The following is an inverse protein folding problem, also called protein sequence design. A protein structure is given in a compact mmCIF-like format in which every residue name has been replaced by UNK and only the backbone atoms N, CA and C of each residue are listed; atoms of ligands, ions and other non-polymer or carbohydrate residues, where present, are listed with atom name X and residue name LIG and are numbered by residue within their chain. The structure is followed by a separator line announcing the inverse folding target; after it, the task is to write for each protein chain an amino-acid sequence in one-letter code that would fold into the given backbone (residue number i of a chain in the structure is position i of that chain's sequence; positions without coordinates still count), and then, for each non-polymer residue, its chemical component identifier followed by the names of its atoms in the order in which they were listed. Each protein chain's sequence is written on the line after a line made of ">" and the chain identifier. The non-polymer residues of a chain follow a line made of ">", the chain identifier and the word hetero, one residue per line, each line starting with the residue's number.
data_IF_422753537783
#
_entry.id   IF_422753537783
#
_cell.length_a   1.000
_cell.length_b   1.000
_cell.length_c   1.000
_cell.angle_alpha   90.00
_cell.angle_beta   90.00
_cell.angle_gamma   90.00
#
_symmetry.space_group_name_H-M   'P 1'
#
loop_
_entity.id
_entity.type
_entity.pdbx_description
1 polymer ?
#
# COMPACT_ATOMS: atom_id res chain seq x y z
N UNK A 1 -7.62 -3.98 -70.44
CA UNK A 1 -7.65 -2.84 -69.50
C UNK A 1 -8.17 -2.22 -67.88
N UNK A 2 -10.00 -2.87 -67.76
CA UNK A 2 -10.75 -3.06 -66.43
C UNK A 2 -10.04 -3.84 -65.65
N UNK A 3 -8.81 -4.87 -65.91
CA UNK A 3 -8.72 -5.85 -65.06
C UNK A 3 -7.34 -5.18 -64.37
N UNK A 4 -6.66 -4.53 -64.97
CA UNK A 4 -5.41 -4.03 -64.56
C UNK A 4 -5.70 -2.98 -63.86
N UNK A 5 -6.97 -2.25 -63.87
CA UNK A 5 -7.15 -1.13 -62.86
C UNK A 5 -7.55 -1.79 -61.84
N UNK A 6 -8.29 -2.58 -61.33
CA UNK A 6 -8.66 -3.27 -60.34
C UNK A 6 -7.12 -4.08 -59.43
N UNK A 7 -6.44 -4.80 -59.96
CA UNK A 7 -5.51 -4.76 -59.57
C UNK A 7 -4.41 -3.94 -59.03
N UNK A 8 -4.54 -3.22 -59.80
CA UNK A 8 -3.94 -1.86 -59.30
C UNK A 8 -4.67 -0.55 -57.93
N UNK A 9 -5.83 -0.94 -57.92
CA UNK A 9 -6.49 -0.41 -57.10
C UNK A 9 -6.48 -1.53 -55.44
N UNK A 10 -6.71 -2.36 -55.82
CA UNK A 10 -6.56 -3.25 -54.66
C UNK A 10 -4.96 -3.01 -54.09
N UNK A 11 -4.38 -3.23 -54.81
CA UNK A 11 -2.53 -2.76 -54.25
C UNK A 11 -2.76 -1.77 -53.52
N UNK A 12 -3.07 -0.60 -54.18
CA UNK A 12 -3.17 0.99 -53.33
C UNK A 12 -4.11 0.80 -51.89
N UNK A 13 -5.13 0.22 -52.34
CA UNK A 13 -5.93 -0.29 -50.74
C UNK A 13 -4.92 -1.00 -49.71
N UNK A 14 -4.38 -2.10 -50.48
CA UNK A 14 -3.27 -3.13 -49.31
C UNK A 14 -2.45 -1.90 -48.59
N UNK A 15 -1.60 -1.28 -49.56
CA UNK A 15 -0.87 -0.24 -49.00
C UNK A 15 -1.27 0.46 -47.90
N UNK A 16 -2.24 1.24 -48.29
CA UNK A 16 -2.74 2.17 -47.47
C UNK A 16 -3.21 1.77 -45.97
N UNK A 17 -3.75 0.15 -46.58
CA UNK A 17 -4.19 -0.15 -44.99
C UNK A 17 -3.03 -0.70 -43.93
N UNK A 18 -2.17 -1.09 -44.84
CA UNK A 18 -0.81 -1.11 -44.06
C UNK A 18 -0.31 -0.19 -43.19
N UNK A 19 -0.05 0.92 -44.09
CA UNK A 19 0.52 2.17 -43.76
C UNK A 19 -0.34 2.94 -42.40
N UNK A 20 -1.66 2.83 -42.47
CA UNK A 20 -2.91 2.93 -41.28
C UNK A 20 -2.62 2.66 -40.06
N UNK A 21 -2.24 1.31 -40.47
CA UNK A 21 -2.47 -0.22 -39.03
C UNK A 21 -0.85 -0.35 -38.69
N UNK A 22 0.55 0.18 -39.41
CA UNK A 22 1.70 0.13 -38.93
C UNK A 22 1.92 1.07 -37.68
N UNK A 23 1.41 2.12 -37.79
CA UNK A 23 1.91 3.01 -36.65
C UNK A 23 1.35 2.49 -35.12
N UNK A 24 0.11 2.27 -35.21
CA UNK A 24 -1.05 1.92 -33.97
C UNK A 24 -0.46 0.64 -33.83
N UNK A 25 0.44 -0.34 -34.35
CA UNK A 25 1.01 -1.42 -34.13
C UNK A 25 2.13 -1.34 -33.30
N UNK A 26 3.08 -0.27 -34.08
CA UNK A 26 4.46 0.07 -33.75
C UNK A 26 4.63 0.57 -32.42
N UNK A 27 3.24 2.02 -31.83
CA UNK A 27 3.10 2.37 -30.89
C UNK A 27 2.93 1.72 -29.59
N UNK A 28 1.91 0.51 -30.21
CA UNK A 28 1.31 -0.87 -29.45
C UNK A 28 2.09 -1.16 -28.23
N UNK A 29 3.31 -1.88 -29.34
CA UNK A 29 4.39 -2.82 -29.06
C UNK A 29 5.03 -2.22 -28.23
N UNK A 30 5.29 -0.46 -28.28
CA UNK A 30 6.52 0.07 -27.51
C UNK A 30 5.71 0.46 -26.13
N UNK A 31 4.64 1.19 -26.02
CA UNK A 31 3.65 1.12 -24.74
C UNK A 31 3.82 -0.41 -24.04
N UNK A 32 3.66 -1.72 -24.73
CA UNK A 32 3.57 -2.69 -24.10
C UNK A 32 4.77 -3.23 -23.48
N UNK A 33 5.65 -2.89 -24.47
CA UNK A 33 7.17 -3.10 -23.66
C UNK A 33 7.74 -2.10 -22.47
N UNK A 34 7.19 -0.50 -22.25
CA UNK A 34 7.83 -0.13 -21.62
C UNK A 34 6.82 0.18 -20.43
N UNK A 35 5.23 -0.64 -20.48
CA UNK A 35 4.90 -0.45 -19.30
C UNK A 35 5.37 -1.76 -18.42
N UNK A 36 6.30 -2.75 -18.67
CA UNK A 36 6.42 -4.01 -17.88
C UNK A 36 5.47 -4.55 -17.74
N UNK A 37 5.93 -5.58 -16.96
CA UNK A 37 4.85 -6.70 -16.57
C UNK A 37 3.50 -5.87 -15.39
N UNK A 38 2.56 -6.17 -15.62
CA UNK A 38 1.47 -5.76 -14.61
C UNK A 38 1.95 -6.80 -13.12
N UNK A 39 2.38 -7.50 -13.21
CA UNK A 39 2.67 -8.46 -12.02
C UNK A 39 3.79 -8.29 -11.80
N UNK A 40 4.67 -7.56 -10.72
CA UNK A 40 6.26 -7.88 -10.38
C UNK A 40 6.67 -9.72 -9.55
N UNK A 41 7.93 -9.42 -9.89
CA UNK A 41 8.19 -10.85 -9.33
C UNK A 41 8.34 -11.63 -8.06
N UNK A 42 7.55 -10.51 -7.07
CA UNK A 42 7.76 -10.60 -5.28
C UNK A 42 6.31 -10.58 -5.41
N UNK A 43 5.14 -10.25 -6.46
CA UNK A 43 3.92 -10.12 -5.98
C UNK A 43 3.80 -12.19 -7.01
N UNK A 44 4.13 -11.85 -8.09
CA UNK A 44 4.21 -13.53 -8.86
C UNK A 44 4.41 -14.74 -7.80
N UNK A 45 5.52 -14.19 -7.30
CA UNK A 45 5.84 -15.37 -5.85
C UNK A 45 5.07 -15.22 -5.00
N UNK A 46 4.82 -14.17 -4.29
CA UNK A 46 3.42 -14.51 -3.23
C UNK A 46 2.11 -15.52 -3.42
N UNK A 47 1.77 -15.04 -4.84
CA UNK A 47 1.06 -15.52 -5.27
C UNK A 47 1.10 -17.08 -5.68
N UNK A 48 1.80 -17.58 -5.88
CA UNK A 48 2.71 -19.09 -5.43
C UNK A 48 2.45 -19.30 -4.52
N UNK A 49 3.00 -19.38 -3.65
CA UNK A 49 3.70 -19.26 -2.28
C UNK A 49 2.42 -19.30 -1.36
N UNK A 50 1.32 -18.32 -1.87
CA UNK A 50 -0.21 -18.66 -1.35
C UNK A 50 -1.11 -20.05 -2.01
N UNK A 51 -0.62 -19.85 -2.95
CA UNK A 51 -1.64 -21.40 -3.68
C UNK A 51 -0.95 -22.55 -3.19
N UNK A 52 0.75 -22.83 -2.52
CA UNK A 52 1.16 -23.93 -2.03
C UNK A 52 0.97 -24.42 -0.65
N UNK A 53 0.53 -23.39 0.13
CA UNK A 53 0.99 -23.45 1.38
C UNK A 53 -0.16 -22.84 2.67
N UNK A 54 -1.55 -22.22 2.25
CA UNK A 54 -2.64 -22.03 2.43
C UNK A 54 -4.34 -22.53 2.39
N UNK A 55 -4.60 -23.30 2.87
CA UNK A 55 -5.78 -24.15 2.60
C UNK A 55 -6.91 -23.70 1.43
N UNK A 56 -7.40 -24.59 0.88
CA UNK A 56 -8.25 -24.01 -0.45
C UNK A 56 -9.18 -23.37 -0.01
N UNK A 57 -9.76 -23.49 1.29
CA UNK A 57 -10.74 -22.77 1.83
C UNK A 57 -10.36 -21.42 2.39
N UNK A 58 -8.68 -21.22 2.30
CA UNK A 58 -8.65 -19.76 2.88
C UNK A 58 -9.30 -18.44 1.85
N UNK A 59 -9.57 -16.95 2.79
CA UNK A 59 -9.43 -16.38 2.58
C UNK A 59 -8.32 -15.42 2.39
N UNK A 60 -8.12 -14.52 1.17
CA UNK A 60 -7.30 -13.46 1.28
C UNK A 60 -7.66 -12.61 1.27
N UNK A 61 -7.85 -11.26 2.33
CA UNK A 61 -8.02 -10.25 2.29
C UNK A 61 -6.82 -8.95 2.08
N UNK A 62 -7.15 -8.21 1.61
CA UNK A 62 -6.43 -7.21 0.80
C UNK A 62 -7.45 -5.60 0.57
N UNK A 63 -6.88 -4.77 -0.50
CA UNK A 63 -7.43 -4.13 -1.08
C UNK A 63 -7.85 -4.30 -2.59
N UNK A 64 -8.93 -3.81 -3.27
CA UNK A 64 -9.08 -5.03 -4.29
C UNK A 64 -8.90 -4.90 -5.51
N UNK A 65 -7.31 -4.38 -5.74
CA UNK A 65 -6.67 -4.63 -6.61
C UNK A 65 -5.80 -6.17 -7.59
N UNK A 66 -5.37 -6.78 -6.10
CA UNK A 66 -4.75 -7.64 -6.20
C UNK A 66 -6.15 -8.82 -6.65
N UNK A 67 -7.35 -8.89 -6.37
CA UNK A 67 -8.08 -9.61 -6.03
C UNK A 67 -7.99 -10.91 -7.48
N UNK A 68 -7.94 -9.95 -8.30
CA UNK A 68 -8.04 -10.90 -9.78
C UNK A 68 -6.70 -11.98 -9.77
N UNK A 69 -5.90 -11.62 -9.19
CA UNK A 69 -4.56 -11.89 -9.09
C UNK A 69 -4.43 -13.12 -8.15
N UNK A 70 -5.23 -13.15 -7.08
CA UNK A 70 -5.14 -14.23 -6.27
C UNK A 70 -6.32 -15.31 -6.74
N UNK A 71 -7.52 -14.74 -7.07
CA UNK A 71 -8.30 -16.10 -7.64
C UNK A 71 -7.69 -16.17 -9.19
N UNK A 72 -7.02 -15.91 -9.76
CA UNK A 72 -6.76 -16.85 -10.95
C UNK A 72 -5.23 -17.04 -10.86
N UNK A 73 -4.38 -16.78 -10.04
CA UNK A 73 -3.55 -17.55 -9.53
C UNK A 73 -3.17 -18.40 -8.75
N UNK A 74 -3.29 -17.52 -7.63
CA UNK A 74 -3.12 -18.54 -6.17
C UNK A 74 -4.36 -19.20 -5.96
N UNK A 75 -5.48 -19.25 -7.00
CA UNK A 75 -6.94 -19.87 -6.69
C UNK A 75 -7.00 -20.18 -5.27
N UNK A 76 -7.12 -18.99 -4.63
CA UNK A 76 -8.08 -18.53 -3.49
C UNK A 76 -9.28 -17.59 -3.08
N UNK A 77 -10.27 -17.62 -2.50
CA UNK A 77 -11.07 -16.95 -2.42
C UNK A 77 -10.75 -15.47 -1.70
N UNK A 78 -11.62 -14.22 -2.27
CA UNK A 78 -10.99 -12.91 -1.70
C UNK A 78 -12.22 -12.36 -0.87
N UNK A 79 -11.68 -11.49 -0.22
CA UNK A 79 -13.27 -10.56 0.26
C UNK A 79 -13.57 -9.29 -0.79
N UNK A 80 -12.94 -9.38 -1.64
CA UNK A 80 -13.90 -8.62 -3.41
C UNK A 80 -12.13 -8.26 -4.17
N UNK A 81 -12.82 -8.30 -5.22
CA UNK A 81 -12.12 -8.20 -5.93
C UNK A 81 -12.62 -6.58 -7.40
N UNK A 82 -12.06 -6.16 -8.24
CA UNK A 82 -12.49 -5.21 -9.18
C UNK A 82 -13.81 -5.52 -9.69
N UNK A 83 -14.71 -6.73 -9.87
CA UNK A 83 -16.12 -6.69 -10.04
C UNK A 83 -16.72 -6.89 -8.90
N UNK A 84 -16.40 -7.02 -7.86
CA UNK A 84 -17.42 -7.08 -6.61
C UNK A 84 -17.10 -5.97 -5.49
N UNK A 85 -16.38 -5.11 -5.86
CA UNK A 85 -15.78 -4.09 -4.96
C UNK A 85 -17.43 -3.38 -4.58
N UNK A 86 -18.32 -3.30 -4.87
CA UNK A 86 -19.45 -2.29 -4.88
C UNK A 86 -20.46 -3.16 -4.17
N UNK A 87 -20.19 -4.88 -4.02
CA UNK A 87 -20.95 -5.41 -3.22
C UNK A 87 -21.56 -5.39 -1.83
N UNK A 88 -22.38 -4.61 -1.46
CA UNK A 88 -22.94 -4.81 -0.11
C UNK A 88 -23.18 -5.59 0.63
N UNK A 89 -23.31 -5.26 2.15
CA UNK A 89 -23.51 -6.02 3.43
C UNK A 89 -24.85 -5.13 4.37
N UNK A 90 -25.72 -5.79 4.62
CA UNK A 90 -26.27 -5.36 5.54
C UNK A 90 -26.10 -5.54 7.42
N UNK A 91 -25.86 -4.29 7.52
CA UNK A 91 -25.67 -4.27 9.53
C UNK A 91 -26.61 -3.78 9.93
N UNK A 92 -27.37 -4.61 10.93
CA UNK A 92 -28.44 -4.34 11.98
C UNK A 92 -27.61 -4.06 13.22
N UNK A 93 -27.77 -2.99 13.60
CA UNK A 93 -27.25 -2.19 14.67
C UNK A 93 -27.82 -2.79 15.76
N UNK A 94 -28.83 -3.42 16.15
CA UNK A 94 -29.28 -3.80 17.43
C UNK A 94 -30.70 -2.80 18.09
N UNK A 95 -30.60 -1.23 17.13
CA UNK A 95 -31.81 -0.41 17.62
C UNK A 95 -32.88 -0.23 16.44
N UNK A 96 -33.19 -0.99 15.70
CA UNK A 96 -33.81 -1.05 14.44
C UNK A 96 -33.27 -0.21 13.15
N UNK A 97 -32.30 -0.06 13.25
CA UNK A 97 -31.18 0.50 12.15
C UNK A 97 -30.76 -0.09 11.59
N UNK A 98 -30.85 -0.41 10.25
CA UNK A 98 -29.90 -1.24 9.10
C UNK A 98 -29.21 -0.22 8.71
N UNK A 99 -27.77 -0.52 8.67
CA UNK A 99 -26.53 0.16 7.70
C UNK A 99 -26.23 -0.63 6.33
N UNK A 100 -25.84 -0.16 5.23
CA UNK A 100 -25.24 -1.18 4.26
C UNK A 100 -23.97 -0.15 3.92
N UNK A 101 -23.40 -1.32 3.86
CA UNK A 101 -21.61 -1.21 3.40
C UNK A 101 -21.10 -2.02 2.46
N UNK A 102 -20.32 -1.34 1.43
CA UNK A 102 -19.41 -2.00 0.67
C UNK A 102 -18.65 -2.74 1.21
N UNK A 103 -18.00 -3.68 0.35
CA UNK A 103 -16.52 -4.58 0.65
C UNK A 103 -15.44 -3.66 0.71
N UNK A 104 -15.43 -2.36 -0.12
CA UNK A 104 -14.36 -1.80 -0.40
C UNK A 104 -14.39 -0.61 1.33
N UNK A 105 -15.43 -0.21 1.64
CA UNK A 105 -15.72 0.00 2.98
C UNK A 105 -15.06 -0.63 4.09
N UNK A 106 -15.35 -1.88 4.17
CA UNK A 106 -15.05 -2.87 4.97
C UNK A 106 -13.37 -3.26 4.88
N UNK A 107 -13.23 -3.49 4.27
CA UNK A 107 -10.91 -3.42 4.15
C UNK A 107 -10.58 -2.54 4.04
N UNK A 108 -11.51 -0.81 3.63
CA UNK A 108 -10.97 0.27 4.06
C UNK A 108 -10.65 0.59 5.74
N UNK A 109 -11.39 0.44 6.43
CA UNK A 109 -11.96 0.28 8.00
C UNK A 109 -10.90 -0.31 8.37
N UNK A 110 -10.73 -1.46 8.10
CA UNK A 110 -9.52 -2.51 8.60
C UNK A 110 -7.94 -1.99 8.28
N UNK A 111 -8.14 -1.47 7.43
CA UNK A 111 -6.77 -0.72 7.19
C UNK A 111 -6.13 0.20 7.49
N UNK A 112 -7.16 1.49 8.30
CA UNK A 112 -7.07 2.42 8.65
C UNK A 112 -7.20 2.38 10.22
N UNK A 113 -8.57 1.40 10.97
CA UNK A 113 -8.46 1.53 12.20
C UNK A 113 -6.83 1.53 12.88
N UNK A 114 -6.96 1.30 14.05
CA UNK A 114 -5.81 1.20 15.27
C UNK A 114 -6.51 -0.02 15.69
N UNK A 115 -7.76 -0.33 16.03
CA UNK A 115 -8.49 -1.66 16.77
C UNK A 115 -8.49 -2.65 16.37
N UNK A 116 -7.94 -3.73 16.80
CA UNK A 116 -7.38 -5.53 15.92
C UNK A 116 -9.11 -5.97 16.31
N UNK A 117 -9.90 -5.81 17.48
CA UNK A 117 -10.81 -6.22 17.53
C UNK A 117 -11.69 -5.82 16.60
N UNK A 118 -11.95 -4.84 16.23
CA UNK A 118 -12.85 -4.00 15.24
C UNK A 118 -12.40 -4.61 13.86
N UNK A 119 -11.15 -4.86 13.40
CA UNK A 119 -10.81 -5.07 12.26
C UNK A 119 -10.91 -6.84 12.03
N UNK A 120 -11.08 -7.59 13.04
CA UNK A 120 -11.95 -8.69 13.24
C UNK A 120 -13.13 -9.50 13.27
N UNK A 121 -14.01 -8.45 14.24
CA UNK A 121 -15.55 -8.51 13.99
C UNK A 121 -15.94 -8.13 12.46
N UNK A 122 -15.25 -7.20 11.52
CA UNK A 122 -15.62 -6.83 10.09
C UNK A 122 -15.28 -8.24 9.39
N UNK A 123 -13.77 -8.69 9.37
CA UNK A 123 -13.54 -9.96 8.74
C UNK A 123 -13.97 -10.84 9.32
N UNK A 124 -14.25 -11.33 10.21
CA UNK A 124 -15.23 -12.18 10.09
C UNK A 124 -16.35 -12.61 9.39
N UNK A 125 -16.99 -12.10 9.06
CA UNK A 125 -18.27 -11.74 7.71
C UNK A 125 -18.00 -12.47 6.65
N UNK A 126 -16.70 -12.62 6.27
CA UNK A 126 -16.09 -13.32 5.55
C UNK A 126 -15.73 -14.47 5.48
N UNK A 127 -15.31 -15.08 6.71
CA UNK A 127 -14.96 -16.33 6.74
C UNK A 127 -15.79 -17.36 6.23
N UNK A 128 -15.20 -18.66 6.37
CA UNK A 128 -15.92 -20.04 6.01
C UNK A 128 -15.37 -20.70 6.29
N UNK A 129 -17.11 -21.22 7.34
CA UNK A 129 -17.14 -22.17 8.87
C UNK A 129 -16.28 -23.52 8.16
N UNK A 130 -15.21 -23.85 9.35
CA UNK A 130 -15.11 -25.44 9.21
C UNK A 130 -13.69 -25.26 8.71
N UNK A 131 -13.16 -24.26 7.68
CA UNK A 131 -11.46 -23.83 7.27
C UNK A 131 -11.31 -23.57 8.30
N UNK A 132 -9.89 -24.51 8.57
CA UNK A 132 -8.59 -24.70 9.18
C UNK A 132 -7.59 -23.49 9.76
N UNK A 133 -7.66 -23.11 8.51
CA UNK A 133 -6.70 -21.56 8.15
C UNK A 133 -7.79 -20.62 7.64
N UNK A 134 -8.42 -20.00 7.96
CA UNK A 134 -9.84 -19.52 7.45
C UNK A 134 -8.64 -18.38 6.79
N UNK A 135 -8.41 -17.52 7.19
CA UNK A 135 -7.80 -15.72 6.77
C UNK A 135 -6.59 -15.52 6.94
N UNK A 136 -5.79 -15.22 6.09
CA UNK A 136 -5.42 -14.65 5.37
C UNK A 136 -4.79 -12.34 4.94
N UNK A 137 -4.04 -11.81 5.52
CA UNK A 137 -4.29 -10.62 5.24
C UNK A 137 -3.37 -10.11 4.42
N UNK A 138 -3.17 -9.53 2.93
CA UNK A 138 -1.85 -8.95 2.46
C UNK A 138 -1.93 -6.98 2.59
N UNK A 139 -0.49 -6.76 3.15
CA UNK A 139 -0.15 -5.79 3.28
C UNK A 139 0.71 -5.59 1.80
N UNK A 140 0.73 -4.45 0.87
CA UNK A 140 1.56 -4.06 0.43
C UNK A 140 2.15 -2.58 0.29
N UNK A 141 3.03 -3.03 -0.74
CA UNK A 141 3.68 -1.41 -0.69
C UNK A 141 2.55 -0.25 -1.93
N UNK A 142 2.17 -0.94 -2.73
CA UNK A 142 1.14 0.03 -3.33
C UNK A 142 0.04 0.87 -2.17
N UNK A 143 -0.05 0.31 -1.23
CA UNK A 143 -1.55 0.96 -0.36
C UNK A 143 -0.84 1.91 0.28
N UNK A 144 0.28 2.18 0.61
CA UNK A 144 1.05 3.59 0.80
C UNK A 144 0.36 4.55 -0.28
N UNK A 145 0.60 4.64 -1.59
CA UNK A 145 -0.04 5.62 -2.66
C UNK A 145 -1.63 5.64 -2.71
N UNK A 146 -2.35 4.67 -2.27
CA UNK A 146 -3.51 4.62 -2.60
C UNK A 146 -4.22 4.62 -1.02
N UNK A 147 -3.65 5.07 0.08
CA UNK A 147 -3.95 5.34 1.38
C UNK A 147 -5.17 6.52 0.80
N UNK A 148 -4.71 7.75 0.68
CA UNK A 148 -6.13 8.33 -0.45
C UNK A 148 -7.58 7.69 -0.61
N UNK A 149 -7.54 6.58 -0.98
CA UNK A 149 -8.64 6.09 -1.36
C UNK A 149 -8.99 5.21 -0.07
N UNK A 150 -8.47 4.48 0.47
CA UNK A 150 -8.94 3.69 1.34
C UNK A 150 -9.38 4.35 2.58
N UNK A 151 -8.47 5.56 3.26
CA UNK A 151 -9.18 6.11 4.11
C UNK A 151 -10.19 7.09 4.14
N UNK A 152 -10.75 7.69 2.76
CA UNK A 152 -11.54 7.68 2.17
C UNK A 152 -12.84 7.33 2.66
N UNK A 153 -13.05 6.06 1.97
CA UNK A 153 -13.55 4.95 1.92
C UNK A 153 -14.17 4.55 3.86
N UNK A 154 -13.23 4.27 4.22
CA UNK A 154 -12.93 4.00 5.84
C UNK A 154 -13.67 5.53 6.74
N UNK A 155 -13.84 6.48 6.28
CA UNK A 155 -14.33 7.34 7.25
C UNK A 155 -15.61 8.04 6.31
N UNK A 156 -16.01 7.40 5.63
CA UNK A 156 -17.40 8.14 4.78
C UNK A 156 -18.38 7.42 5.31
N UNK A 157 -19.40 8.40 4.84
CA UNK A 157 -20.53 8.60 5.89
C UNK A 157 -21.27 9.30 4.47
N UNK A 158 -23.05 9.60 4.79
CA UNK A 158 -23.20 10.55 3.86
C UNK A 158 -23.81 11.57 3.78
N UNK A 159 -23.38 11.75 5.25
CA UNK A 159 -23.33 13.24 5.20
C UNK A 159 -22.35 14.33 4.99
N UNK A 160 -21.33 13.61 5.76
CA UNK A 160 -19.74 14.75 5.78
C UNK A 160 -19.03 14.10 4.79
N UNK A 161 -19.33 13.01 4.02
CA UNK A 161 -18.15 12.67 3.18
C UNK A 161 -17.22 11.40 3.59
N UNK A 162 -15.78 11.28 2.95
CA UNK A 162 -14.67 10.71 3.67
C UNK A 162 -13.67 11.62 3.52
N UNK A 163 -12.81 11.66 4.65
CA UNK A 163 -11.51 12.57 4.49
C UNK A 163 -10.31 11.66 3.97
N UNK A 164 -9.47 12.39 3.22
CA UNK A 164 -8.31 11.84 2.69
C UNK A 164 -7.08 12.14 3.58
N UNK A 165 -6.38 10.84 4.12
CA UNK A 165 -5.23 10.76 4.13
C UNK A 165 -3.88 10.39 3.71
N UNK A 166 -2.97 10.76 3.55
CA UNK A 166 -1.83 10.52 2.63
C UNK A 166 -0.52 9.97 3.48
N UNK A 167 0.48 9.53 3.20
CA UNK A 167 1.87 8.84 3.27
C UNK A 167 2.47 10.06 2.66
N UNK A 168 3.82 11.17 2.66
CA UNK A 168 5.03 11.27 1.75
C UNK A 168 5.86 10.39 1.85
N UNK A 169 6.29 10.02 1.04
CA UNK A 169 7.74 8.89 0.58
C UNK A 169 8.25 9.95 0.08
N UNK A 170 9.89 9.86 0.39
CA UNK A 170 10.50 10.94 0.44
C UNK A 170 12.12 10.04 0.05
N UNK A 171 13.07 10.26 -0.79
CA UNK A 171 13.94 9.36 -1.30
C UNK A 171 15.10 10.75 -0.35
N UNK A 172 16.14 9.72 0.27
CA UNK A 172 17.07 10.67 0.61
C UNK A 172 17.86 11.83 -0.43
N UNK A 173 18.01 12.63 -0.29
CA UNK A 173 18.59 13.59 -1.31
C UNK A 173 19.84 14.05 -0.85
N UNK A 174 20.42 13.86 -0.14
CA UNK A 174 21.84 13.79 0.49
C UNK A 174 22.18 13.64 2.14
N UNK A 175 22.71 12.94 2.20
CA UNK A 175 23.63 12.04 3.20
C UNK A 175 24.95 12.85 3.72
N UNK A 176 25.23 13.82 4.78
CA UNK A 176 26.23 14.75 5.13
C UNK A 176 26.71 13.99 6.41
N UNK A 177 28.36 13.68 6.59
CA UNK A 177 28.95 12.96 7.75
C UNK A 177 29.42 14.86 8.47
N UNK A 178 28.53 14.83 9.61
CA UNK A 178 29.69 15.48 10.82
C UNK A 178 31.10 15.45 11.32
N UNK A 179 32.02 15.30 11.05
CA UNK A 179 32.83 14.60 11.26
C UNK A 179 33.27 14.99 13.20
N UNK A 180 33.32 16.09 13.40
CA UNK A 180 33.35 16.97 15.08
C UNK A 180 31.78 16.07 16.01
N UNK A 181 31.41 14.99 15.73
CA UNK A 181 29.94 14.77 16.69
C UNK A 181 29.95 13.41 16.12
N UNK A 182 30.47 12.51 15.19
CA UNK A 182 30.38 11.19 15.22
C UNK A 182 29.00 10.78 14.21
N UNK A 183 28.25 12.26 13.64
CA UNK A 183 27.01 12.21 13.25
C UNK A 183 26.45 12.42 11.71
N UNK A 184 25.60 11.65 11.04
CA UNK A 184 25.80 12.09 9.74
C UNK A 184 24.09 12.27 9.32
N UNK A 185 23.92 13.65 9.02
CA UNK A 185 22.83 14.30 8.40
C UNK A 185 22.47 13.91 7.32
N UNK A 186 21.12 13.29 7.41
CA UNK A 186 20.57 12.69 6.34
C UNK A 186 19.14 14.19 6.33
N UNK A 187 19.18 14.11 4.63
CA UNK A 187 18.25 15.63 4.14
C UNK A 187 16.85 14.72 2.92
N UNK A 188 15.63 14.56 3.18
CA UNK A 188 14.78 14.33 2.53
C UNK A 188 14.22 15.53 2.01
N UNK A 189 14.04 16.05 0.50
CA UNK A 189 13.42 17.14 0.28
C UNK A 189 12.31 16.61 -0.39
N UNK A 190 11.45 17.63 0.35
CA UNK A 190 9.61 17.61 -0.01
C UNK A 190 9.81 18.42 -1.51
N UNK A 191 10.21 19.96 -1.23
CA UNK A 191 10.27 20.81 -2.51
C UNK A 191 11.23 21.93 -2.58
N UNK A 192 11.53 22.60 -3.02
CA UNK A 192 12.21 23.70 -3.26
C UNK A 192 12.77 24.51 -1.68
N UNK A 193 11.63 24.52 -1.23
CA UNK A 193 11.66 25.13 0.00
C UNK A 193 11.21 24.51 1.49
N UNK A 194 10.98 23.61 1.71
CA UNK A 194 10.81 22.59 2.48
C UNK A 194 11.64 20.76 2.56
N UNK A 195 12.15 20.39 3.86
CA UNK A 195 12.80 19.20 4.04
C UNK A 195 12.78 18.95 5.31
N UNK A 196 12.67 17.44 5.13
CA UNK A 196 12.97 16.73 6.85
C UNK A 196 14.76 16.38 6.95
N UNK A 197 14.92 16.87 7.96
CA UNK A 197 16.12 16.78 8.21
C UNK A 197 16.46 15.60 9.76
N UNK A 198 17.37 14.60 9.37
CA UNK A 198 17.66 13.87 10.33
C UNK A 198 19.12 13.18 10.56
N UNK A 199 19.03 13.53 11.80
CA UNK A 199 20.86 13.60 12.29
C UNK A 199 20.35 12.19 13.21
N UNK A 200 21.63 11.54 12.85
CA UNK A 200 22.31 10.36 13.23
C UNK A 200 23.44 10.48 13.89
N UNK A 201 23.10 9.89 15.42
CA UNK A 201 24.05 9.93 16.10
C UNK A 201 24.57 8.49 16.54
N UNK A 202 25.19 7.73 15.80
CA UNK A 202 25.23 6.11 16.08
C UNK A 202 23.71 5.81 16.73
N UNK A 203 22.72 5.64 16.44
CA UNK A 203 21.49 5.39 16.15
C UNK A 203 20.95 5.79 16.94
N UNK A 204 21.16 6.68 17.70
CA UNK A 204 20.11 8.54 18.26
C UNK A 204 19.78 9.22 17.37
N UNK A 205 18.46 9.82 16.99
CA UNK A 205 17.78 10.41 16.07
C UNK A 205 17.13 11.69 16.51
N UNK A 206 17.87 12.48 15.41
CA UNK A 206 17.24 13.81 16.54
C UNK A 206 16.30 14.76 14.86
N UNK A 207 15.06 14.96 14.67
CA UNK A 207 14.35 14.99 13.49
C UNK A 207 13.67 16.74 13.28
N UNK A 208 13.94 17.54 12.01
CA UNK A 208 13.39 18.43 11.86
C UNK A 208 12.50 18.17 10.80
N UNK A 209 11.51 18.97 10.73
CA UNK A 209 11.14 19.65 8.93
C UNK A 209 11.45 20.99 9.42
N UNK A 210 12.14 21.38 8.09
CA UNK A 210 12.65 22.32 7.96
C UNK A 210 12.00 23.41 6.98
N UNK A 211 11.45 24.63 6.99
CA UNK A 211 10.45 25.51 6.17
C UNK A 211 11.05 26.53 6.62
N UNK A 212 11.76 27.38 5.35
CA UNK A 212 12.37 28.67 5.05
C UNK A 212 13.24 28.83 6.38
N UNK A 213 13.81 28.13 6.34
CA UNK A 213 15.00 27.87 7.30
C UNK A 213 14.74 27.86 8.54
N UNK A 214 13.31 27.38 8.81
CA UNK A 214 12.80 27.51 10.42
C UNK A 214 12.99 26.07 10.37
N UNK A 215 13.83 25.85 11.65
CA UNK A 215 13.82 24.15 12.27
C UNK A 215 12.40 24.00 13.13
N UNK A 216 11.74 23.06 12.84
CA UNK A 216 10.30 22.80 13.50
C UNK A 216 10.52 21.39 13.95
N UNK A 217 10.79 20.80 15.36
CA UNK A 217 11.00 19.33 15.73
C UNK A 217 9.61 18.69 15.59
N UNK A 218 9.66 17.36 15.07
CA UNK A 218 8.92 16.60 14.62
C UNK A 218 8.52 15.75 15.58
N UNK A 219 7.45 15.40 15.83
CA UNK A 219 6.60 14.67 16.92
C UNK A 219 7.23 13.15 17.82
N UNK A 220 7.43 12.46 16.29
CA UNK A 220 8.43 11.57 16.87
C UNK A 220 8.42 10.65 15.49
N UNK A 221 9.83 9.85 16.18
CA UNK A 221 10.44 8.89 14.76
C UNK A 221 10.20 7.37 14.87
N UNK A 222 9.93 6.38 13.62
CA UNK A 222 10.58 4.92 14.11
C UNK A 222 11.46 5.27 13.20
N UNK A 223 12.58 4.43 13.59
CA UNK A 223 14.11 4.23 13.01
C UNK A 223 14.44 3.12 12.99
N UNK A 224 15.39 2.33 13.06
CA UNK A 224 16.31 0.79 13.69
C UNK A 224 17.53 1.38 13.75
N UNK A 225 17.70 1.12 15.05
CA UNK A 225 19.51 1.29 15.20
C UNK A 225 20.61 -0.04 14.41
N UNK A 226 21.50 0.06 15.15
CA UNK A 226 23.00 -0.56 13.99
C UNK A 226 22.83 -2.39 14.29
N UNK A 227 21.46 -2.37 14.96
CA UNK A 227 21.50 -3.96 15.08
C UNK A 227 20.37 -4.39 14.80
N UNK A 228 19.60 -3.19 13.77
CA UNK A 228 18.44 -3.58 13.38
C UNK A 228 16.94 -3.84 14.49
N UNK A 229 17.11 -3.35 15.61
CA UNK A 229 15.82 -3.23 16.51
C UNK A 229 15.35 -1.66 16.15
N UNK A 230 13.97 -1.78 16.46
CA UNK A 230 12.85 -0.17 16.19
C UNK A 230 13.46 -0.16 17.52
N UNK A 231 13.70 1.25 16.93
CA UNK A 231 13.98 2.68 17.30
C UNK A 231 12.75 3.12 17.61
N UNK A 232 11.89 3.70 18.69
CA UNK A 232 10.67 4.92 18.35
C UNK A 232 11.53 5.94 19.65
N UNK A 233 11.11 7.35 19.37
CA UNK A 233 11.37 8.50 20.30
C UNK A 233 9.93 9.34 19.93
N UNK A 234 9.71 10.07 20.72
CA UNK A 234 8.13 11.13 20.81
C UNK A 234 8.88 12.34 21.31
N UNK A 235 8.58 13.31 20.71
CA UNK A 235 8.46 14.64 21.52
C UNK A 235 7.38 15.57 21.52
N UNK A 236 6.09 14.90 22.48
CA UNK A 236 5.47 15.48 22.94
C UNK A 236 4.95 17.12 22.44
N UNK A 237 5.55 18.17 22.82
CA UNK A 237 6.06 19.64 22.68
C UNK A 237 6.47 19.79 21.12
N UNK A 238 6.58 18.75 20.07
CA UNK A 238 7.16 19.09 18.69
C UNK A 238 6.35 19.82 17.97
N UNK A 239 6.11 20.87 16.98
CA UNK A 239 5.30 21.67 16.17
C UNK A 239 4.74 21.12 15.24
N UNK A 240 5.58 20.00 14.56
CA UNK A 240 4.94 19.04 13.66
C UNK A 240 4.66 17.67 13.89
N UNK A 241 3.05 17.86 13.96
CA UNK A 241 2.68 16.27 14.56
C UNK A 241 2.93 15.58 13.57
N UNK A 242 2.80 14.29 13.85
CA UNK A 242 3.27 12.82 12.65
C UNK A 242 4.40 12.59 13.07
N UNK A 243 4.77 10.99 12.51
CA UNK A 243 6.05 10.10 12.76
C UNK A 243 6.76 10.15 11.29
N UNK A 244 8.01 10.31 11.68
CA UNK A 244 8.96 9.94 10.44
C UNK A 244 8.85 8.21 10.87
N UNK A 245 8.81 7.93 9.55
CA UNK A 245 9.56 6.03 9.43
C UNK A 245 10.67 6.57 8.71
N UNK A 246 11.33 5.91 9.03
CA UNK A 246 12.91 5.99 8.70
C UNK A 246 13.45 4.31 7.88
N UNK A 247 13.42 4.13 6.74
CA UNK A 247 14.35 3.00 5.97
C UNK A 247 15.40 2.26 7.05
N UNK A 248 15.24 1.02 7.05
CA UNK A 248 16.43 0.64 7.40
C UNK A 248 17.97 0.89 7.05
N UNK A 249 18.00 1.26 5.62
CA UNK A 249 19.50 1.57 4.66
C UNK A 249 19.32 3.07 4.84
N UNK A 250 18.38 3.90 5.54
CA UNK A 250 18.22 5.55 5.31
C UNK A 250 17.65 5.73 4.10
N UNK A 251 17.71 4.86 2.80
CA UNK A 251 17.49 6.16 1.77
C UNK A 251 16.34 6.24 1.92
N UNK A 252 15.28 5.76 2.26
CA UNK A 252 13.81 6.55 2.12
C UNK A 252 13.41 7.01 3.55
N UNK A 253 12.48 8.40 3.69
CA UNK A 253 11.58 8.46 4.61
C UNK A 253 10.13 8.84 4.05
N UNK A 254 9.30 8.13 5.30
CA UNK A 254 7.97 8.30 5.01
C UNK A 254 7.34 9.13 6.37
N UNK A 255 6.81 10.22 5.89
CA UNK A 255 5.80 11.11 7.09
C UNK A 255 4.43 10.28 6.85
N UNK A 256 4.12 10.41 7.99
CA UNK A 256 2.85 9.28 8.44
C UNK A 256 2.01 10.82 9.35
N UNK A 257 1.03 11.26 8.92
CA UNK A 257 0.12 11.97 9.66
C UNK A 257 -0.13 10.80 10.51
N UNK A 258 -1.05 11.44 11.79
CA UNK A 258 -1.42 11.22 13.12
C UNK A 258 -2.47 10.34 13.09
N UNK A 259 -3.22 10.62 12.33
CA UNK A 259 -4.56 9.78 11.95
C UNK A 259 -3.97 8.23 11.56
N UNK A 260 -2.97 8.43 10.59
CA UNK A 260 -2.13 6.46 10.01
C UNK A 260 -1.82 6.00 11.25
N UNK A 261 -1.16 6.95 11.81
CA UNK A 261 0.27 6.23 12.91
C UNK A 261 0.47 4.66 13.41
N UNK A 262 -1.28 5.32 13.96
CA UNK A 262 -1.47 3.38 14.89
C UNK A 262 -2.77 2.65 14.19
N UNK A 263 -3.18 2.93 12.53
CA UNK A 263 -3.79 2.35 11.22
C UNK A 263 -3.26 0.63 11.38
N UNK A 264 -3.93 -0.24 11.49
CA UNK A 264 -3.34 -1.70 11.21
C UNK A 264 -2.31 -1.89 9.73
N UNK A 265 -2.86 -0.64 8.69
CA UNK A 265 -1.85 -1.09 7.79
C UNK A 265 -0.06 -0.46 7.62
N UNK A 266 -0.38 0.96 9.18
CA UNK A 266 1.16 1.23 9.19
C UNK A 266 1.88 0.50 10.24
N UNK A 267 1.22 -0.61 11.28
CA UNK A 267 1.87 -1.36 11.90
C UNK A 267 2.13 -2.76 10.91
N UNK A 268 1.26 -3.32 10.17
CA UNK A 268 1.76 -4.36 9.03
C UNK A 268 2.85 -4.19 8.20
N UNK A 269 2.85 -3.19 7.22
CA UNK A 269 3.70 -2.75 6.33
C UNK A 269 5.10 -2.03 6.99
N UNK A 270 4.31 -0.77 7.77
CA UNK A 270 5.89 -0.22 8.10
C UNK A 270 6.40 -1.00 8.86
N UNK A 271 5.74 -1.09 10.17
CA UNK A 271 6.22 -1.51 11.66
C UNK A 271 6.55 -3.20 11.51
N UNK A 272 6.27 -3.82 10.45
CA UNK A 272 6.71 -5.22 10.04
C UNK A 272 5.67 -6.22 11.49
N UNK A 273 4.73 -5.82 11.91
CA UNK A 273 3.42 -6.29 12.48
C UNK A 273 3.53 -6.19 13.83
N UNK A 274 4.72 -5.26 14.29
CA UNK A 274 5.16 -4.94 15.77
C UNK A 274 4.02 -4.01 16.31
N UNK A 275 3.43 -4.95 17.65
CA UNK A 275 2.40 -4.43 18.07
C UNK A 275 1.20 -4.98 17.95
N UNK A 276 1.16 -5.85 17.08
CA UNK A 276 -0.49 -6.83 16.65
C UNK A 276 -0.29 -7.75 17.14
N UNK A 277 -1.24 -8.70 17.80
CA UNK A 277 -1.79 -9.75 18.25
C UNK A 277 -2.68 -11.09 17.69
N UNK A 278 -3.48 -10.42 16.91
CA UNK A 278 -4.22 -11.11 15.82
C UNK A 278 -3.83 -11.14 14.25
N UNK A 279 -2.60 -10.78 13.91
CA UNK A 279 -2.22 -10.11 13.37
C UNK A 279 -0.77 -10.82 12.96
N UNK A 280 -0.69 -12.64 12.83
CA UNK A 280 0.60 -13.00 12.52
C UNK A 280 1.68 -13.21 11.27
N UNK A 281 2.94 -12.14 11.23
CA UNK A 281 3.37 -12.25 10.59
C UNK A 281 4.07 -13.51 9.82
N UNK A 282 3.25 -14.04 8.33
CA UNK A 282 3.93 -15.40 7.70
C UNK A 282 5.28 -15.30 6.65
N UNK A 283 4.79 -14.10 5.73
CA UNK A 283 6.53 -14.07 4.62
C UNK A 283 6.05 -12.49 4.48
N UNK A 284 7.29 -12.45 3.68
CA UNK A 284 7.89 -10.76 2.99
C UNK A 284 8.28 -11.07 1.96
N UNK A 285 7.72 -11.03 1.08
CA UNK A 285 8.13 -10.73 -0.37
C UNK A 285 8.88 -9.67 -0.70
N UNK A 286 10.26 -9.59 -0.37
CA UNK A 286 10.58 -8.11 -0.84
C UNK A 286 10.58 -7.02 -0.50
N UNK A 287 9.96 -7.35 0.41
CA UNK A 287 9.31 -5.57 1.17
C UNK A 287 8.10 -4.99 0.45
N UNK A 288 7.57 -5.52 -0.58
CA UNK A 288 6.90 -4.98 -1.43
C UNK A 288 5.36 -5.65 -1.02
N UNK A 289 5.22 -7.09 -0.60
CA UNK A 289 4.10 -7.79 -0.32
C UNK A 289 4.25 -8.43 1.10
N UNK A 290 3.17 -8.26 2.38
CA UNK A 290 3.72 -8.77 3.21
C UNK A 290 2.81 -9.41 3.68
N UNK A 291 2.79 -10.68 4.17
CA UNK A 291 1.26 -11.71 4.22
C UNK A 291 1.57 -11.95 5.33
N UNK A 292 0.15 -11.88 6.40
CA UNK A 292 -0.05 -12.22 8.20
C UNK A 292 -1.20 -13.10 8.06
N UNK A 293 -1.19 -13.81 8.60
CA UNK A 293 -2.70 -15.10 9.29
C UNK A 293 -3.06 -14.05 9.95
N UNK A 294 -4.31 -14.31 10.27
CA UNK A 294 -5.45 -13.81 10.86
C UNK A 294 -5.94 -14.06 11.85
N UNK A 295 -6.13 -14.53 13.04
CA UNK A 295 -6.76 -14.93 14.14
C UNK A 295 -8.12 -14.28 14.07
N UNK A 296 -8.92 -15.11 14.23
CA UNK A 296 -10.08 -14.57 14.39
C UNK A 296 -10.96 -15.20 15.19
N UNK A 297 -10.12 -15.72 15.94
CA UNK A 297 -10.93 -15.88 17.97
C UNK A 297 -11.14 -14.79 18.64
#
# INVERSE_FOLDING_TARGET
>A
MKLMYRYGLIFLVTLFTIWVVYEPIVQSNYISMASGTVLSPNWWTSMNWIKENTANCSVIATYWDPGHFITGIANRNVVFDGASQGANRLIDLGNGTVIERSRIQDIATVLFTSNEEHAIDILKNYNYEGCEDPMYFIASSDLLSKAQWWSYFSTWDPVNKGTIYTYATLPVSEATPIVSEETIAYKYVLDADRYFLIYDRAGEFETFFVQQNTFLHVESIYAFDPEGRPYISTNPEAEVKGRLWVSPDKQTVIFIPVELQESLFTKMFLYDGYGLDKFTPVMNFGGEVKLYKVDLS
#
